data_IF_421837562468
#
_entry.id   IF_421837562468
#
_cell.length_a   1.000
_cell.length_b   1.000
_cell.length_c   1.000
_cell.angle_alpha   90.00
_cell.angle_beta   90.00
_cell.angle_gamma   90.00
#
_symmetry.space_group_name_H-M   'P 1'
#
loop_
_entity.id
_entity.type
_entity.pdbx_description
1 polymer ?
#
# COMPACT_ATOMS: atom_id res chain seq x y z
N UNK A 1 13.99 5.60 10.34
CA UNK A 1 12.99 4.71 8.83
C UNK A 1 11.32 4.92 8.78
N UNK A 2 10.32 4.72 10.32
CA UNK A 2 9.47 4.81 10.35
C UNK A 2 8.68 6.21 9.48
N UNK A 3 9.01 6.91 9.56
CA UNK A 3 8.38 8.38 8.84
C UNK A 3 8.94 8.41 7.20
N UNK A 4 9.76 8.48 7.18
CA UNK A 4 11.09 9.05 6.17
C UNK A 4 10.39 7.78 4.99
N UNK A 5 10.36 6.26 5.25
CA UNK A 5 10.46 5.36 3.97
C UNK A 5 8.62 5.26 3.87
N UNK A 6 7.87 5.54 4.61
CA UNK A 6 6.38 5.70 3.42
C UNK A 6 6.06 6.81 2.82
N UNK A 7 7.09 7.62 2.54
CA UNK A 7 6.91 9.12 2.26
C UNK A 7 7.97 8.25 0.50
N UNK A 8 8.99 7.71 0.64
CA UNK A 8 9.67 7.14 -0.49
C UNK A 8 8.45 6.28 -1.05
N UNK A 9 8.02 5.28 -0.03
CA UNK A 9 6.88 3.92 -0.62
C UNK A 9 6.02 4.55 -1.48
N UNK A 10 5.19 5.45 -0.81
CA UNK A 10 4.29 6.38 -1.41
C UNK A 10 4.25 7.14 -2.47
N UNK A 11 5.80 7.90 -2.66
CA UNK A 11 6.24 8.27 -4.24
C UNK A 11 6.48 7.23 -5.08
N UNK A 12 7.03 6.27 -4.63
CA UNK A 12 7.19 5.29 -5.57
C UNK A 12 6.14 4.00 -6.11
N UNK A 13 4.66 4.33 -5.44
CA UNK A 13 4.12 3.30 -5.57
C UNK A 13 2.55 4.29 -5.96
N UNK A 14 2.54 5.10 -5.30
CA UNK A 14 1.71 6.32 -6.11
C UNK A 14 2.10 7.46 -7.45
N UNK A 15 2.19 8.02 -6.92
CA UNK A 15 2.81 8.86 -7.84
C UNK A 15 3.33 8.78 -9.12
N UNK A 16 4.43 7.55 -9.01
CA UNK A 16 4.69 7.16 -10.52
C UNK A 16 3.59 6.25 -11.24
N UNK A 17 3.18 5.50 -10.61
CA UNK A 17 1.71 4.58 -11.32
C UNK A 17 0.54 5.88 -11.92
N UNK A 18 0.61 6.91 -10.49
CA UNK A 18 -0.56 7.72 -10.90
C UNK A 18 -0.15 8.80 -11.50
N UNK A 19 0.80 9.13 -12.18
CA UNK A 19 1.04 10.19 -13.34
C UNK A 19 0.63 10.14 -14.59
N UNK A 20 0.54 8.41 -14.39
CA UNK A 20 0.62 7.58 -16.37
C UNK A 20 -0.68 7.05 -16.12
N UNK A 21 -1.25 6.56 -15.41
CA UNK A 21 -2.66 5.31 -15.16
C UNK A 21 -3.83 6.30 -14.62
N UNK A 22 -3.61 7.33 -13.47
CA UNK A 22 -4.45 7.72 -12.68
C UNK A 22 -5.95 8.58 -13.71
N UNK A 23 -5.02 9.30 -14.74
CA UNK A 23 -6.07 10.60 -16.12
C UNK A 23 -6.89 9.45 -16.79
N UNK A 24 -6.73 8.13 -17.18
CA UNK A 24 -7.21 7.02 -18.52
C UNK A 24 -7.81 6.45 -17.55
N UNK A 25 -7.31 5.56 -16.67
CA UNK A 25 -7.71 4.68 -15.89
C UNK A 25 -7.91 4.32 -14.17
N UNK A 26 -8.60 4.68 -13.57
CA UNK A 26 -8.80 4.96 -11.94
C UNK A 26 -8.37 3.48 -11.79
N UNK A 27 -9.33 3.14 -11.72
CA UNK A 27 -9.58 1.42 -10.96
C UNK A 27 -8.38 0.57 -11.39
N UNK A 28 -7.72 0.63 -12.92
CA UNK A 28 -6.85 -0.22 -12.84
C UNK A 28 -5.30 0.38 -12.02
N UNK A 29 -5.46 1.76 -12.01
CA UNK A 29 -4.23 2.47 -11.16
C UNK A 29 -4.22 1.79 -10.01
N UNK A 30 -5.55 1.87 -9.79
CA UNK A 30 -5.84 1.21 -7.86
C UNK A 30 -5.53 0.34 -7.45
N UNK A 31 -5.65 -0.47 -8.32
CA UNK A 31 -5.18 -1.96 -8.40
C UNK A 31 -4.07 -2.25 -8.52
N UNK A 32 -3.41 -1.63 -10.13
CA UNK A 32 -1.53 -1.84 -10.24
C UNK A 32 -0.76 -1.57 -8.88
N UNK A 33 -1.16 -0.19 -8.76
CA UNK A 33 -0.65 0.69 -7.53
C UNK A 33 -0.24 -0.28 -6.38
N UNK A 34 -1.88 -0.50 -5.67
CA UNK A 34 -1.93 -1.88 -4.84
C UNK A 34 -1.00 -3.22 -4.66
N UNK A 35 -0.92 -3.43 -6.09
CA UNK A 35 -0.48 -5.27 -6.36
C UNK A 35 1.06 -4.57 -6.42
N UNK A 36 1.88 -3.94 -6.77
CA UNK A 36 2.90 -3.11 -6.77
C UNK A 36 3.76 -3.26 -5.13
N UNK A 37 2.61 -2.54 -4.75
CA UNK A 37 2.77 -2.71 -3.33
C UNK A 37 3.04 -4.01 -2.24
N UNK A 38 2.31 -4.48 -2.52
CA UNK A 38 2.10 -5.37 -1.77
C UNK A 38 2.84 -6.36 -2.04
N UNK A 39 3.20 -7.06 -3.29
CA UNK A 39 4.66 -7.75 -4.21
C UNK A 39 6.08 -7.03 -3.66
N UNK A 40 6.36 -5.95 -3.42
CA UNK A 40 7.46 -5.29 -3.38
C UNK A 40 7.42 -5.81 -1.74
N UNK A 41 6.52 -6.00 -0.85
CA UNK A 41 6.38 -6.74 0.68
C UNK A 41 6.62 -8.17 0.80
N UNK A 42 6.54 -9.24 -0.46
CA UNK A 42 6.80 -10.39 -0.23
C UNK A 42 8.28 -10.58 0.29
N UNK A 43 9.74 -10.15 -0.29
CA UNK A 43 10.90 -10.72 0.16
C UNK A 43 11.12 -10.48 1.51
N UNK A 44 10.47 -9.28 2.31
CA UNK A 44 10.68 -9.45 4.06
C UNK A 44 10.05 -10.01 4.87
N UNK A 45 8.67 -10.09 4.22
CA UNK A 45 7.95 -11.22 5.59
C UNK A 45 6.46 -12.00 4.76
N UNK A 46 6.92 -12.24 3.54
CA UNK A 46 6.47 -13.32 2.83
C UNK A 46 4.60 -12.77 2.59
N UNK A 47 4.05 -14.49 2.11
CA UNK A 47 2.98 -14.02 1.14
C UNK A 47 1.61 -13.44 2.56
N UNK A 48 1.69 -13.39 3.71
CA UNK A 48 0.90 -12.77 4.76
C UNK A 48 1.05 -11.88 4.52
N UNK A 49 1.76 -11.12 4.80
CA UNK A 49 2.46 -9.28 4.52
C UNK A 49 1.87 -8.80 3.04
N UNK A 50 2.10 -9.88 1.96
CA UNK A 50 1.56 -9.28 0.56
C UNK A 50 0.38 -8.94 0.55
N UNK A 51 -0.34 -10.05 1.33
CA UNK A 51 -1.84 -9.95 1.16
C UNK A 51 -2.38 -8.93 2.15
N UNK A 52 -1.99 -8.92 3.55
CA UNK A 52 -2.12 -7.03 3.63
C UNK A 52 -1.71 -5.75 3.54
N UNK A 53 -0.57 -5.79 3.01
CA UNK A 53 -0.44 -4.64 2.45
C UNK A 53 -0.66 -4.14 0.88
N UNK A 54 -0.98 -5.38 0.09
CA UNK A 54 -2.22 -4.91 -0.94
C UNK A 54 -3.67 -4.66 -0.49
N UNK A 55 -4.15 -4.90 0.69
CA UNK A 55 -5.10 -4.14 0.89
C UNK A 55 -5.32 -3.34 1.14
N UNK A 56 -4.54 -2.79 2.13
CA UNK A 56 -3.90 -0.97 2.25
C UNK A 56 -3.17 -0.19 0.99
N UNK A 57 -2.41 -0.80 0.13
CA UNK A 57 -2.16 -0.54 -0.96
C UNK A 57 -3.60 -0.31 -1.62
N UNK A 58 -4.82 -0.98 -1.71
CA UNK A 58 -6.29 -0.75 -2.66
C UNK A 58 -6.77 0.61 -1.66
N UNK A 59 -6.80 0.29 -0.44
CA UNK A 59 -7.25 2.24 0.20
C UNK A 59 -6.74 3.13 0.13
N UNK A 60 -5.22 3.52 0.11
CA UNK A 60 -4.31 4.13 -0.01
C UNK A 60 -4.29 4.54 -1.30
N UNK A 61 -4.29 3.64 -2.28
CA UNK A 61 -4.13 3.89 -4.02
C UNK A 61 -5.47 4.94 -4.07
N UNK A 62 -7.06 4.31 -3.43
CA UNK A 62 -7.95 5.07 -3.42
C UNK A 62 -8.21 6.21 -3.12
N UNK A 63 -7.68 6.18 -2.21
CA UNK A 63 -7.43 7.81 -1.22
C UNK A 63 -6.84 8.69 -2.08
N UNK A 64 -6.18 8.23 -2.51
CA UNK A 64 -4.76 9.29 -3.72
C UNK A 64 -5.20 9.62 -4.91
N UNK A 65 -6.55 8.35 -5.12
CA UNK A 65 -7.18 8.54 -6.37
C UNK A 65 -7.98 9.66 -6.37
N UNK A 66 -8.84 10.14 -5.36
CA UNK A 66 -9.80 11.08 -5.19
C UNK A 66 -9.16 12.47 -4.80
N UNK A 67 -8.13 12.11 -3.67
CA UNK A 67 -7.42 13.29 -3.17
C UNK A 67 -6.46 14.18 -3.77
N UNK A 68 -6.02 13.24 -5.29
CA UNK A 68 -4.51 13.81 -5.17
C UNK A 68 -3.26 13.74 -4.24
N UNK A 69 -3.68 13.62 -3.33
CA UNK A 69 -2.84 14.51 -1.96
C UNK A 69 -1.91 13.53 -1.74
N UNK A 70 -0.79 13.44 -1.65
CA UNK A 70 0.47 12.29 -1.23
C UNK A 70 0.84 12.75 0.44
N UNK A 71 0.69 14.13 1.02
CA UNK A 71 0.70 14.16 2.12
C UNK A 71 -0.20 13.37 3.06
N UNK A 72 -1.72 13.28 2.64
CA UNK A 72 -2.61 12.63 3.45
C UNK A 72 -2.20 11.07 2.95
N UNK A 73 -1.66 10.60 2.12
CA UNK A 73 -1.19 9.02 1.81
C UNK A 73 -0.41 8.80 3.17
N UNK A 74 0.88 9.67 3.10
CA UNK A 74 2.10 9.37 3.80
C UNK A 74 1.85 9.53 5.30
N UNK A 75 0.65 10.29 5.43
CA UNK A 75 0.37 10.59 7.34
C UNK A 75 -0.53 9.01 7.47
N UNK A 76 -1.33 8.96 6.25
CA UNK A 76 -2.22 7.10 6.92
C UNK A 76 -0.96 5.91 6.95
N UNK A 77 0.08 6.18 6.33
CA UNK A 77 0.63 5.37 6.29
C UNK A 77 2.10 5.71 7.51
N UNK A 78 2.04 5.96 7.68
CA UNK A 78 2.73 6.44 9.25
C UNK A 78 2.22 6.38 10.94
N UNK A 79 0.62 6.48 10.25
CA UNK A 79 0.07 6.22 11.16
C UNK A 79 -0.29 4.67 11.52
N UNK A 80 -0.02 3.87 10.45
CA UNK A 80 -0.25 2.31 10.61
C UNK A 80 0.28 1.69 10.88
N UNK A 81 1.96 2.36 10.12
CA UNK A 81 3.18 1.63 10.99
C UNK A 81 2.99 2.02 12.39
N UNK A 82 2.96 3.28 12.78
CA UNK A 82 3.15 3.98 14.37
C UNK A 82 2.07 2.79 14.89
N UNK A 83 0.82 2.08 14.70
CA UNK A 83 -0.21 1.85 15.21
C UNK A 83 -0.35 0.25 15.62
N UNK A 84 0.46 -0.25 14.09
CA UNK A 84 0.65 -1.79 13.96
C UNK A 84 2.22 -2.18 14.41
N UNK A 85 2.97 -1.41 14.20
CA UNK A 85 4.31 -1.88 14.48
C UNK A 85 4.95 -1.03 15.96
N UNK A 86 4.79 0.42 15.52
CA UNK A 86 5.38 1.19 17.00
C UNK A 86 4.61 0.67 18.31
N UNK A 87 3.68 0.92 18.70
CA UNK A 87 2.71 1.17 19.43
C UNK A 87 2.84 -0.71 20.18
N UNK A 88 2.43 -1.41 19.31
CA UNK A 88 2.65 -2.62 19.56
C UNK A 88 3.73 -2.69 20.16
N UNK A 89 5.39 -2.57 19.42
CA UNK A 89 6.43 -3.08 19.80
C UNK A 89 6.75 -2.38 21.41
N UNK A 90 6.14 -1.06 21.97
CA UNK A 90 6.06 -0.69 22.68
C UNK A 90 4.79 -1.66 24.15
N UNK A 91 4.25 -1.78 23.47
CA UNK A 91 3.39 -2.96 24.58
C UNK A 91 3.74 -4.06 25.24
N UNK A 92 4.36 -4.45 24.29
CA UNK A 92 5.00 -5.71 24.62
C UNK A 92 6.17 -5.67 25.31
N UNK A 93 6.90 -4.71 25.54
CA UNK A 93 8.20 -4.22 26.48
C UNK A 93 6.99 -4.17 27.53
N UNK A 94 5.88 -3.59 27.68
CA UNK A 94 5.09 -3.69 29.40
C UNK A 94 4.52 -4.68 29.88
N UNK A 95 3.77 -5.00 28.47
CA UNK A 95 3.40 -6.58 29.00
C UNK A 95 2.86 -6.94 27.63
N UNK A 96 3.36 -8.93 27.54
CA UNK A 96 3.08 -10.03 26.66
C UNK A 96 1.11 -9.59 26.28
N UNK A 97 0.58 -9.78 27.49
CA UNK A 97 -0.62 -10.08 27.77
C UNK A 97 -1.41 -8.45 27.32
N UNK A 98 -1.13 -7.21 27.55
CA UNK A 98 -1.74 -5.85 26.79
C UNK A 98 -1.73 -5.93 25.29
N UNK A 99 -0.19 -6.25 24.97
CA UNK A 99 0.28 -6.29 23.39
C UNK A 99 -0.99 -7.23 22.59
N UNK A 100 -1.20 -7.94 23.38
CA UNK A 100 -1.87 -9.19 22.76
C UNK A 100 -3.79 -8.62 22.78
N UNK A 101 -3.84 -7.64 23.70
CA UNK A 101 -5.48 -7.32 23.67
C UNK A 101 -5.56 -6.15 22.61
N UNK A 102 -4.15 -5.42 22.58
CA UNK A 102 -3.92 -4.46 21.60
C UNK A 102 -4.39 -4.69 20.35
N UNK A 103 -3.75 -5.88 19.96
CA UNK A 103 -3.50 -6.69 18.71
C UNK A 103 -5.19 -7.15 18.61
N UNK A 104 -5.98 -7.63 19.15
CA UNK A 104 -7.01 -8.18 19.03
C UNK A 104 -7.98 -6.94 18.68
N UNK A 105 -7.65 -5.81 19.54
CA UNK A 105 -8.49 -4.92 19.11
C UNK A 105 -8.12 -3.91 18.00
N UNK A 106 -6.81 -4.10 16.87
CA UNK A 106 -6.41 -3.78 15.93
C UNK A 106 -7.30 -4.59 14.83
N UNK A 107 -7.38 -5.85 14.98
CA UNK A 107 -8.00 -6.98 13.95
C UNK A 107 -9.47 -6.52 13.70
N UNK A 108 -9.85 -6.53 15.03
CA UNK A 108 -11.43 -6.05 15.04
C UNK A 108 -11.96 -4.75 14.54
N UNK A 109 -11.16 -3.90 14.64
CA UNK A 109 -11.38 -2.43 13.93
C UNK A 109 -11.33 -2.72 12.60
N UNK A 110 -9.80 -3.19 12.32
CA UNK A 110 -9.71 -4.14 10.54
C UNK A 110 -10.93 -4.42 9.51
N UNK A 111 -11.18 -5.49 10.12
CA UNK A 111 -12.83 -6.54 9.92
C UNK A 111 -13.55 -5.15 9.75
N UNK A 112 -13.97 -4.27 10.62
CA UNK A 112 -14.88 -3.22 10.59
C UNK A 112 -14.80 -2.64 9.49
N UNK A 113 -13.46 -1.89 9.43
CA UNK A 113 -12.91 -1.17 8.04
C UNK A 113 -13.11 -1.89 6.74
N UNK A 114 -12.40 -3.45 6.49
CA UNK A 114 -13.45 -3.88 5.33
C UNK A 114 -14.48 -3.55 4.96
N UNK A 115 -15.32 -4.25 6.27
CA UNK A 115 -16.78 -4.57 5.83
C UNK A 115 -17.57 -3.17 5.41
N UNK A 116 -17.12 -1.89 6.05
CA UNK A 116 -17.53 -0.34 5.67
C UNK A 116 -17.27 0.09 4.34
N UNK A 117 -15.62 -0.58 3.60
CA UNK A 117 -15.00 -0.27 2.87
C UNK A 117 -15.88 -0.87 1.14
N UNK A 118 -16.17 -2.14 1.34
CA UNK A 118 -16.75 -3.50 0.45
C UNK A 118 -18.13 -2.48 0.85
N UNK A 119 -19.09 -2.37 1.67
CA UNK A 119 -20.68 -1.74 1.57
C UNK A 119 -20.25 -0.30 0.49
N UNK A 120 -19.54 0.60 0.76
CA UNK A 120 -19.01 1.81 0.25
C UNK A 120 -18.85 1.37 -1.04
N UNK A 121 -17.87 0.37 -1.91
CA UNK A 121 -17.80 -0.17 -3.34
C UNK A 121 -18.92 -0.77 -4.09
N UNK A 122 -19.68 -1.47 -3.07
CA UNK A 122 -21.19 -2.17 -3.73
C UNK A 122 -22.12 -1.22 -4.25
N UNK A 123 -21.70 0.06 -2.88
CA UNK A 123 -23.07 1.31 -3.18
C UNK A 123 -22.56 1.82 -4.16
N UNK A 124 -21.04 2.67 -5.17
CA UNK A 124 -20.78 2.95 -5.85
C UNK A 124 -20.51 2.40 -7.17
N UNK A 125 -21.03 1.35 -7.03
CA UNK A 125 -20.91 0.16 -8.39
C UNK A 125 -19.63 0.45 -9.33
N UNK A 126 -18.38 0.93 -8.42
CA UNK A 126 -17.10 0.60 -8.98
C UNK A 126 -17.29 -0.53 -9.91
N UNK A 127 -16.92 -0.45 -11.48
CA UNK A 127 -17.05 -1.25 -12.29
C UNK A 127 -15.17 -1.64 -12.38
N UNK A 128 -14.58 -2.67 -12.74
CA UNK A 128 -13.20 -3.08 -12.65
C UNK A 128 -13.07 -2.93 -14.14
N UNK A 129 -13.02 -2.22 -15.12
CA UNK A 129 -12.41 -2.38 -16.46
C UNK A 129 -11.49 -3.33 -16.49
N UNK A 130 -11.56 -3.75 -17.33
CA UNK A 130 -9.40 -4.52 -17.74
C UNK A 130 -9.16 -3.51 -18.55
N UNK A 131 -8.19 -3.35 -17.99
CA UNK A 131 -7.47 -2.69 -18.94
C UNK A 131 -7.28 -2.51 -20.18
N UNK A 132 -7.33 -1.09 -21.09
CA UNK A 132 -7.25 -2.26 -22.80
C UNK A 132 -5.75 -2.44 -23.40
N UNK A 133 -5.67 -3.79 -23.81
CA UNK A 133 -4.15 -3.96 -24.35
C UNK A 133 -3.22 -2.91 -24.41
N UNK A 134 -3.11 -1.66 -24.78
CA UNK A 134 -2.40 -0.81 -24.16
C UNK A 134 -1.93 -0.13 -23.55
N UNK A 135 -2.46 -0.13 -22.55
CA UNK A 135 -1.92 0.58 -21.11
C UNK A 135 -0.93 -0.36 -20.27
N UNK A 136 -0.81 -1.91 -20.33
CA UNK A 136 0.25 -2.90 -19.82
C UNK A 136 1.37 -2.52 -20.29
N UNK A 137 1.59 -2.02 -21.98
CA UNK A 137 2.47 -1.82 -22.78
C UNK A 137 3.11 -0.40 -21.82
N UNK A 138 2.39 0.51 -21.77
CA UNK A 138 2.81 1.89 -21.35
C UNK A 138 3.66 1.45 -20.11
N UNK A 139 3.29 0.95 -19.09
CA UNK A 139 3.82 0.77 -18.09
C UNK A 139 5.13 0.00 -17.96
N UNK A 140 4.90 -0.94 -19.04
CA UNK A 140 6.58 -1.93 -18.66
C UNK A 140 7.52 -1.06 -19.84
N UNK A 141 7.05 -0.19 -20.64
CA UNK A 141 7.89 0.68 -21.49
C UNK A 141 8.36 1.84 -20.94
N UNK A 142 8.06 2.01 -19.87
CA UNK A 142 8.72 3.47 -18.97
C UNK A 142 9.92 2.88 -18.15
N UNK A 143 11.03 3.71 -18.60
CA UNK A 143 12.45 3.15 -18.10
C UNK A 143 12.53 3.62 -16.81
N UNK A 144 11.16 4.40 -16.03
CA UNK A 144 11.19 5.04 -14.66
C UNK A 144 10.62 3.65 -14.14
N UNK A 145 9.87 2.98 -14.46
CA UNK A 145 9.26 1.14 -13.85
C UNK A 145 10.44 0.46 -13.76
N UNK A 146 11.19 0.32 -15.01
CA UNK A 146 13.01 -0.46 -14.60
C UNK A 146 13.65 0.05 -13.99
N UNK A 147 13.91 1.45 -14.02
CA UNK A 147 14.84 1.94 -12.78
C UNK A 147 14.19 1.98 -11.56
N UNK A 148 12.84 1.93 -11.08
CA UNK A 148 12.37 0.84 -10.09
C UNK A 148 12.74 0.24 -9.70
N UNK A 149 12.31 -0.78 -10.23
CA UNK A 149 12.63 -1.93 -10.06
C UNK A 149 14.06 -2.57 -10.02
N UNK A 150 14.69 -1.79 -10.66
CA UNK A 150 16.68 -2.08 -10.77
C UNK A 150 16.82 -1.28 -8.75
N UNK A 151 15.77 -0.37 -8.67
CA UNK A 151 16.16 0.16 -7.07
C UNK A 151 15.69 -0.63 -6.04
N UNK A 152 14.25 -1.21 -6.38
CA UNK A 152 14.09 -2.31 -5.26
C UNK A 152 15.09 -3.22 -5.21
N UNK A 153 15.78 -3.91 -6.34
CA UNK A 153 16.42 -5.33 -6.29
C UNK A 153 18.02 -4.48 -5.65
N UNK A 154 18.09 -3.35 -6.12
CA UNK A 154 19.88 -2.85 -5.29
C UNK A 154 19.21 -2.28 -4.23
N UNK A 155 18.37 -1.83 -3.68
CA UNK A 155 18.30 -1.73 -2.08
C UNK A 155 18.46 -2.97 -1.68
N UNK A 156 18.12 -3.98 -1.90
CA UNK A 156 18.31 -5.63 -1.59
C UNK A 156 19.87 -5.46 -1.14
N UNK A 157 20.40 -5.70 -2.21
CA UNK A 157 21.97 -6.07 -2.37
C UNK A 157 22.78 -5.07 -0.76
N UNK A 158 22.04 -3.84 -0.79
CA UNK A 158 22.81 -2.94 -0.40
C UNK A 158 22.36 -2.66 1.46
N UNK A 159 21.07 -3.43 2.19
CA UNK A 159 20.72 -3.50 3.27
C UNK A 159 20.95 -4.79 3.76
N UNK A 160 21.18 -6.50 3.10
CA UNK A 160 21.65 -7.09 3.38
C UNK A 160 23.33 -7.61 3.78
N UNK A 161 23.77 -6.22 4.06
CA UNK A 161 25.20 -6.21 4.93
C UNK A 161 24.96 -6.26 5.92
#
# INVERSE_FOLDING_TARGET
LLFLTPLFEELAFRIIPGDRLLPEQKNFYVLASALLFGLAHWPTAGWKTVIVTFYLGLIWANVYAQTRSLPIVVVLHILYNLLSGGITTLLGGISPVVQILYIFALLFLSIIGVLLTVRQWRKRRMSFSLPQKKSWRIIFQTKGFWLYIAMLVLSRFLLER
#
